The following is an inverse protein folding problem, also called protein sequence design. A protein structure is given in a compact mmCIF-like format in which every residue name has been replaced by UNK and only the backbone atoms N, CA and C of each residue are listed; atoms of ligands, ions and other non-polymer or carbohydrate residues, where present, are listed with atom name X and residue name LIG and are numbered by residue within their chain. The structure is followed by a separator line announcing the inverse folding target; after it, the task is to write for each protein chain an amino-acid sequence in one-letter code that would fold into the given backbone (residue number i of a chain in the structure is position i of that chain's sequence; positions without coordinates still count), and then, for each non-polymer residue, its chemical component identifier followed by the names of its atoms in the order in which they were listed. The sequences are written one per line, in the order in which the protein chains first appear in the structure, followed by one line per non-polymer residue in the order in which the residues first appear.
data_IF_768213698843
#
_entry.id   IF_768213698843
#
_cell.length_a   1.000
_cell.length_b   1.000
_cell.length_c   1.000
_cell.angle_alpha   90.00
_cell.angle_beta   90.00
_cell.angle_gamma   90.00
#
_symmetry.space_group_name_H-M   'P 1'
#
loop_
_entity.id
_entity.type
_entity.pdbx_description
1 polymer ?
#
# COMPACT_ATOMS: atom_id res chain seq x y z
N UNK A 1 4.20 -39.09 -17.16
CA UNK A 1 3.08 -38.36 -17.45
C UNK A 1 3.74 -37.18 -17.08
N UNK A 2 4.05 -36.47 -17.86
CA UNK A 2 4.94 -35.00 -17.97
C UNK A 2 4.31 -33.90 -16.99
N UNK A 3 4.62 -33.17 -16.21
CA UNK A 3 4.23 -32.16 -15.30
C UNK A 3 4.86 -30.99 -16.39
N UNK A 4 4.58 -30.33 -16.80
CA UNK A 4 4.72 -29.17 -17.53
C UNK A 4 4.79 -28.17 -16.38
N UNK A 5 6.18 -27.44 -16.38
CA UNK A 5 6.52 -26.46 -15.80
C UNK A 5 5.32 -25.42 -15.49
N UNK A 6 4.66 -24.83 -14.55
CA UNK A 6 4.21 -23.48 -14.44
C UNK A 6 4.76 -22.46 -14.23
N UNK A 7 5.20 -22.27 -15.57
CA UNK A 7 6.37 -20.86 -16.01
C UNK A 7 5.61 -19.43 -15.78
N UNK A 8 4.31 -19.56 -16.31
CA UNK A 8 3.43 -18.36 -16.60
C UNK A 8 2.74 -17.83 -15.35
N UNK A 9 3.04 -16.48 -15.15
CA UNK A 9 2.47 -16.17 -13.99
C UNK A 9 1.01 -15.64 -14.54
N UNK A 10 -0.16 -16.23 -14.31
CA UNK A 10 -1.20 -16.17 -14.96
C UNK A 10 -1.98 -15.17 -13.49
N UNK A 11 -2.86 -13.84 -13.91
CA UNK A 11 -3.85 -13.33 -13.27
C UNK A 11 -5.10 -14.06 -12.73
N UNK A 12 -5.26 -13.31 -11.42
CA UNK A 12 -6.33 -14.05 -10.91
C UNK A 12 -7.75 -14.64 -11.58
N UNK A 13 -7.92 -13.64 -12.56
CA UNK A 13 -9.40 -13.83 -13.39
C UNK A 13 -8.53 -14.11 -14.98
N UNK A 14 -7.49 -14.47 -14.84
CA UNK A 14 -7.09 -14.89 -16.42
C UNK A 14 -7.21 -16.13 -16.58
N UNK A 15 -8.42 -16.87 -17.76
CA UNK A 15 -8.36 -18.07 -17.93
C UNK A 15 -7.17 -18.47 -19.59
N UNK A 16 -8.02 -19.62 -20.05
CA UNK A 16 -6.73 -20.15 -21.24
C UNK A 16 -6.87 -18.76 -21.82
N UNK A 17 -6.90 -17.55 -22.37
CA UNK A 17 -6.62 -16.67 -23.10
C UNK A 17 -5.24 -15.93 -23.10
N UNK A 18 -4.50 -15.67 -23.73
CA UNK A 18 -3.47 -14.14 -24.04
C UNK A 18 -4.43 -13.19 -24.17
N UNK A 19 -4.05 -11.74 -22.86
CA UNK A 19 -4.35 -10.64 -22.63
C UNK A 19 -3.97 -10.06 -23.83
N UNK A 20 -4.71 -8.93 -24.67
CA UNK A 20 -4.05 -8.09 -25.28
C UNK A 20 -2.96 -6.92 -24.85
N UNK A 21 -1.99 -7.20 -24.87
CA UNK A 21 -0.79 -6.09 -24.12
C UNK A 21 -1.21 -5.01 -24.50
N UNK A 22 -2.10 -3.85 -25.48
CA UNK A 22 -2.90 -2.69 -25.12
C UNK A 22 -3.25 -2.07 -24.58
N UNK A 23 -4.42 -3.20 -24.41
CA UNK A 23 -5.42 -3.00 -23.74
C UNK A 23 -5.06 -3.76 -21.71
N UNK A 24 -4.30 -4.22 -22.14
CA UNK A 24 -3.60 -4.46 -20.18
C UNK A 24 -3.02 -3.22 -20.22
N UNK A 25 -2.05 -2.72 -20.74
CA UNK A 25 -1.50 -1.46 -20.58
C UNK A 25 -2.21 -0.05 -19.86
N UNK A 26 -3.14 0.28 -20.99
CA UNK A 26 -4.31 0.86 -21.09
C UNK A 26 -5.20 1.20 -19.39
N UNK A 27 -5.56 -0.16 -18.86
CA UNK A 27 -6.66 -0.66 -17.98
C UNK A 27 -5.19 -0.30 -16.57
N UNK A 28 -4.70 -0.90 -16.32
CA UNK A 28 -3.32 -1.59 -15.64
C UNK A 28 -3.35 0.34 -15.13
N UNK A 29 -2.33 1.54 -16.25
CA UNK A 29 -2.35 2.60 -16.24
C UNK A 29 -0.96 2.82 -15.15
N UNK A 30 -1.04 3.83 -14.11
CA UNK A 30 -0.06 3.94 -13.20
C UNK A 30 0.03 3.34 -11.92
N UNK A 31 -0.93 2.31 -11.97
CA UNK A 31 -1.97 2.28 -10.59
C UNK A 31 -0.89 1.22 -9.75
N UNK A 32 0.51 0.34 -10.83
CA UNK A 32 1.22 -0.78 -9.84
C UNK A 32 2.73 0.97 -9.32
N UNK A 33 2.72 1.50 -9.47
CA UNK A 33 3.37 3.25 -8.91
C UNK A 33 2.81 3.57 -7.90
N UNK A 34 1.64 3.78 -7.96
CA UNK A 34 0.68 4.72 -6.80
C UNK A 34 0.63 3.50 -5.88
N UNK A 35 -0.05 2.11 -5.79
CA UNK A 35 -0.20 1.34 -5.26
C UNK A 35 1.66 1.57 -3.98
N UNK A 36 2.35 1.36 -4.71
CA UNK A 36 3.72 1.37 -3.72
C UNK A 36 3.75 1.78 -2.07
N UNK A 37 2.57 3.06 -2.02
CA UNK A 37 2.45 3.44 -0.49
C UNK A 37 1.06 2.55 -0.01
N UNK A 38 0.51 1.79 -0.41
CA UNK A 38 -0.45 0.65 0.19
C UNK A 38 0.43 -0.39 0.81
N UNK A 39 1.36 -1.05 -0.19
CA UNK A 39 2.31 -2.39 0.19
C UNK A 39 1.99 -2.58 2.02
N UNK A 40 2.57 -1.45 2.37
CA UNK A 40 2.99 -1.86 4.36
C UNK A 40 1.40 -2.11 4.73
N UNK A 41 0.25 -1.21 4.19
CA UNK A 41 -1.09 -1.36 4.81
C UNK A 41 -1.57 -2.78 4.71
N UNK A 42 -1.39 -2.77 3.29
CA UNK A 42 -1.95 -4.12 2.80
C UNK A 42 -1.42 -5.30 3.44
N UNK A 43 -0.28 -5.30 3.94
CA UNK A 43 0.34 -6.32 4.62
C UNK A 43 -0.30 -6.34 6.24
N UNK A 44 -0.08 -5.06 6.73
CA UNK A 44 -1.15 -4.37 7.90
C UNK A 44 -2.06 -5.46 8.41
N UNK A 45 -3.20 -4.56 7.12
CA UNK A 45 -4.56 -5.69 7.57
C UNK A 45 -4.47 -7.48 6.87
N UNK A 46 -3.64 -7.63 6.00
CA UNK A 46 -3.46 -9.37 5.70
C UNK A 46 -2.86 -9.79 7.12
N UNK A 47 -2.05 -9.19 7.82
CA UNK A 47 -2.04 -10.26 8.88
C UNK A 47 -2.99 -10.17 10.40
N UNK A 48 -3.84 -8.71 10.21
CA UNK A 48 -4.91 -9.00 11.07
C UNK A 48 -5.70 -9.95 10.15
N UNK A 49 -6.06 -10.29 9.22
CA UNK A 49 -7.38 -11.41 8.65
C UNK A 49 -6.41 -12.78 8.68
N UNK A 50 -5.21 -12.39 8.62
CA UNK A 50 -4.77 -13.88 8.70
C UNK A 50 -5.06 -14.82 10.20
N UNK A 51 -4.38 -13.88 11.16
CA UNK A 51 -4.66 -13.57 12.54
C UNK A 51 -6.70 -13.96 13.17
N UNK A 52 -7.24 -13.77 12.45
CA UNK A 52 -8.52 -13.78 12.67
C UNK A 52 -9.35 -15.20 11.81
N UNK A 53 -8.37 -15.67 11.12
CA UNK A 53 -8.85 -16.70 10.07
C UNK A 53 -8.28 -18.06 10.96
N UNK A 54 -7.24 -17.65 11.47
CA UNK A 54 -6.74 -18.84 12.77
C UNK A 54 -7.34 -18.76 13.78
N UNK A 55 -8.02 -17.65 14.55
CA UNK A 55 -8.97 -17.73 15.50
C UNK A 55 -10.49 -18.20 15.44
N UNK A 56 -10.75 -18.20 14.20
CA UNK A 56 -11.97 -18.79 13.49
C UNK A 56 -11.90 -20.68 12.93
N UNK A 57 -10.38 -20.98 13.48
CA UNK A 57 -10.06 -22.29 12.82
C UNK A 57 -10.19 -22.44 11.37
N UNK A 58 -10.18 -21.59 10.49
CA UNK A 58 -9.98 -21.49 9.12
C UNK A 58 -9.05 -22.35 8.43
N UNK A 59 -7.71 -21.42 9.25
CA UNK A 59 -6.46 -21.32 9.09
C UNK A 59 -5.50 -22.19 10.22
N UNK A 60 -5.13 -23.37 10.53
CA UNK A 60 -3.89 -24.37 11.73
C UNK A 60 -2.77 -23.07 12.01
N UNK A 61 -2.40 -22.67 13.38
CA UNK A 61 -2.00 -22.13 13.83
C UNK A 61 -0.28 -21.79 13.38
N UNK A 62 -0.01 -23.24 12.90
CA UNK A 62 1.08 -22.81 12.21
C UNK A 62 1.12 -22.50 10.93
N UNK A 63 0.02 -22.07 9.63
CA UNK A 63 0.06 -21.81 8.68
C UNK A 63 -0.23 -20.05 8.90
N UNK A 64 -0.94 -19.23 10.14
CA UNK A 64 -0.48 -18.20 10.35
C UNK A 64 0.36 -17.87 10.68
N UNK A 65 1.43 -18.67 11.47
CA UNK A 65 2.95 -18.32 12.13
C UNK A 65 3.71 -17.87 10.36
N UNK A 66 3.37 -18.90 9.99
CA UNK A 66 4.09 -18.46 8.27
C UNK A 66 3.34 -17.19 7.52
N UNK A 67 2.52 -17.31 7.12
CA UNK A 67 1.61 -16.35 6.35
C UNK A 67 2.16 -14.77 7.29
N UNK A 68 2.01 -14.71 8.62
CA UNK A 68 2.45 -13.49 9.36
C UNK A 68 3.86 -13.14 9.20
N UNK A 69 4.51 -14.13 9.48
CA UNK A 69 6.45 -13.99 8.90
C UNK A 69 6.63 -13.02 7.76
N UNK A 70 5.63 -13.69 6.23
CA UNK A 70 6.20 -13.65 5.38
C UNK A 70 5.59 -12.54 4.82
N UNK A 71 4.65 -11.62 5.58
CA UNK A 71 4.05 -10.66 5.39
C UNK A 71 5.14 -9.50 5.87
N UNK A 72 5.09 -9.68 7.23
CA UNK A 72 6.03 -9.00 7.97
C UNK A 72 7.66 -8.72 6.90
N UNK A 73 7.62 -10.16 6.04
CA UNK A 73 9.00 -10.04 5.53
C UNK A 73 8.76 -8.81 4.42
N UNK A 74 7.73 -9.03 3.69
CA UNK A 74 7.46 -7.95 2.25
C UNK A 74 7.24 -6.47 3.06
N UNK A 75 7.16 -6.61 4.18
CA UNK A 75 7.65 -4.64 4.41
C UNK A 75 8.39 -4.42 4.61
N UNK A 76 9.72 -5.18 5.36
CA UNK A 76 10.72 -5.09 5.40
C UNK A 76 11.45 -4.81 4.35
N UNK A 77 10.90 -5.92 3.56
CA UNK A 77 11.94 -5.90 1.81
C UNK A 77 11.22 -4.53 1.10
N UNK A 78 9.90 -4.10 1.53
CA UNK A 78 9.21 -2.55 0.70
C UNK A 78 9.89 -1.37 1.51
N UNK A 79 9.93 -1.64 2.75
CA UNK A 79 11.05 -0.27 3.18
C UNK A 79 12.23 0.19 3.08
N UNK A 80 13.05 -1.19 2.46
CA UNK A 80 14.54 -1.28 2.08
C UNK A 80 14.53 -0.99 0.00
N UNK A 81 13.37 -0.83 -0.62
CA UNK A 81 13.16 -0.49 -1.66
C UNK A 81 13.04 -2.21 -2.69
N UNK A 82 13.23 -2.91 -2.08
CA UNK A 82 13.12 -4.18 -2.74
C UNK A 82 12.52 -5.57 -2.78
N UNK A 83 10.89 -4.79 -2.66
CA UNK A 83 9.75 -4.81 -2.49
C UNK A 83 9.29 -4.74 -4.19
N UNK A 84 9.03 -5.17 -5.35
CA UNK A 84 8.91 -4.29 -6.52
C UNK A 84 7.58 -4.71 -7.21
N UNK A 85 6.34 -3.71 -7.13
CA UNK A 85 5.44 -4.35 -8.41
C UNK A 85 5.60 -3.88 -9.43
N UNK A 86 5.59 -4.87 -10.36
CA UNK A 86 5.53 -5.32 -11.81
C UNK A 86 3.83 -4.87 -12.52
N UNK A 87 4.40 -4.40 -13.80
CA UNK A 87 3.05 -3.55 -14.74
C UNK A 87 2.01 -5.22 -14.82
N UNK A 88 2.92 -6.34 -14.83
CA UNK A 88 1.78 -7.71 -14.94
C UNK A 88 1.03 -8.10 -13.24
N UNK A 89 1.47 -7.72 -12.43
CA UNK A 89 1.07 -7.76 -11.32
C UNK A 89 -0.34 -6.93 -10.90
N UNK A 90 -0.38 -6.15 -11.63
CA UNK A 90 -1.52 -4.78 -11.66
C UNK A 90 -1.39 -4.28 -10.99
N UNK A 91 -1.72 -4.50 -9.86
CA UNK A 91 -1.56 -3.71 -8.15
C UNK A 91 -0.74 -4.26 -7.23
N UNK A 92 -0.96 -3.94 -5.98
CA UNK A 92 0.14 -4.13 -4.66
C UNK A 92 -0.35 -5.48 -4.41
N UNK A 93 -1.67 -5.60 -4.35
CA UNK A 93 -2.56 -6.86 -3.50
C UNK A 93 -2.36 -8.11 -4.26
N UNK A 94 -2.36 -7.75 -5.77
CA UNK A 94 -1.39 -9.48 -6.59
C UNK A 94 -0.35 -9.76 -5.95
N UNK A 95 0.65 -8.56 -6.41
CA UNK A 95 2.12 -9.01 -5.91
C UNK A 95 2.66 -8.95 -4.72
N UNK A 96 1.69 -8.93 -3.42
CA UNK A 96 1.55 -9.66 -1.88
C UNK A 96 1.60 -10.99 -2.24
N UNK A 97 0.18 -11.24 -3.10
CA UNK A 97 -0.33 -12.48 -3.08
C UNK A 97 0.87 -13.35 -4.04
N UNK A 98 1.22 -13.12 -5.32
CA UNK A 98 2.23 -13.57 -5.43
C UNK A 98 3.57 -13.80 -4.81
N UNK A 99 3.80 -13.14 -4.16
CA UNK A 99 4.96 -13.24 -3.03
C UNK A 99 4.71 -14.36 -2.30
N UNK A 100 3.29 -14.34 -1.39
CA UNK A 100 2.79 -15.18 -0.35
C UNK A 100 2.84 -16.82 -1.16
N UNK A 101 2.27 -16.46 -2.39
CA UNK A 101 2.10 -17.62 -2.65
C UNK A 101 3.34 -18.74 -3.83
N UNK A 102 4.43 -17.44 -3.88
CA UNK A 102 5.82 -18.27 -4.46
C UNK A 102 6.53 -18.94 -3.14
N UNK A 103 6.14 -18.37 -1.73
CA UNK A 103 7.03 -18.62 -0.87
C UNK A 103 6.15 -19.76 0.06
N UNK A 104 5.19 -19.67 0.03
CA UNK A 104 4.37 -20.78 0.93
C UNK A 104 3.27 -21.79 0.28
N UNK A 105 3.24 -21.80 -1.47
CA UNK A 105 2.28 -22.66 -1.98
C UNK A 105 0.95 -22.49 -1.43
N UNK A 106 0.15 -24.07 -1.33
CA UNK A 106 -0.80 -23.62 -1.09
C UNK A 106 -1.55 -22.55 0.13
N UNK A 107 -0.56 -22.52 1.49
CA UNK A 107 -0.76 -21.68 2.53
C UNK A 107 -1.18 -20.16 1.88
N UNK A 108 -0.06 -19.72 0.71
CA UNK A 108 -0.50 -18.20 0.66
C UNK A 108 -1.59 -17.95 -0.16
N UNK A 109 -2.18 -18.49 -0.76
CA UNK A 109 -3.74 -19.09 -1.62
C UNK A 109 -4.83 -18.78 -0.68
N UNK A 110 -4.52 -19.06 0.74
CA UNK A 110 -5.20 -19.25 1.95
C UNK A 110 -5.37 -17.65 2.75
N UNK A 111 -5.09 -17.08 1.97
CA UNK A 111 -4.71 -15.70 2.72
C UNK A 111 -6.04 -14.68 2.26
N UNK A 112 -6.51 -14.71 1.16
CA UNK A 112 -7.80 -14.55 0.36
C UNK A 112 -9.06 -15.23 0.94
N UNK A 113 -9.35 -16.10 1.45
CA UNK A 113 -10.22 -16.99 2.37
C UNK A 113 -11.38 -15.58 2.94
N UNK A 114 -12.63 -15.86 2.40
CA UNK A 114 -13.38 -15.07 2.65
C UNK A 114 -13.13 -13.63 2.85
N UNK A 115 -12.46 -13.04 1.74
CA UNK A 115 -12.30 -11.85 1.72
C UNK A 115 -12.43 -11.14 0.14
N UNK A 116 -13.34 -10.18 0.39
CA UNK A 116 -13.11 -9.57 -1.61
C UNK A 116 -11.81 -8.59 -1.44
N UNK A 117 -11.81 -8.59 -2.78
CA UNK A 117 -10.47 -7.66 -2.99
C UNK A 117 -11.26 -5.79 -2.96
N UNK A 118 -12.54 -5.84 -2.70
CA UNK A 118 -12.76 -4.37 -2.58
C UNK A 118 -12.35 -3.93 -1.06
N UNK A 119 -12.78 -5.11 -0.16
CA UNK A 119 -12.71 -5.26 1.18
C UNK A 119 -10.97 -4.82 1.54
N UNK A 120 -10.28 -5.84 0.52
CA UNK A 120 -8.61 -5.20 1.01
C UNK A 120 -8.53 -4.03 0.74
N UNK A 121 -8.27 -3.53 -0.26
CA UNK A 121 -8.38 -1.92 -0.92
C UNK A 121 -8.84 -0.92 -0.12
N UNK A 122 -9.92 -1.30 0.36
CA UNK A 122 -10.78 -0.11 1.11
C UNK A 122 -10.17 -0.10 2.23
N UNK A 123 -9.52 -0.99 3.21
CA UNK A 123 -8.93 -1.20 4.85
C UNK A 123 -7.55 -1.28 4.30
N UNK A 124 -6.82 -0.81 3.53
CA UNK A 124 -5.44 -0.17 3.03
C UNK A 124 -5.44 0.83 2.73
N UNK A 125 -6.15 1.19 1.93
CA UNK A 125 -6.27 2.72 2.01
C UNK A 125 -6.52 3.57 3.18
N UNK A 126 -7.80 3.31 4.30
CA UNK A 126 -8.18 3.74 5.51
C UNK A 126 -6.90 3.71 6.22
N UNK A 127 -6.03 3.19 6.26
CA UNK A 127 -4.55 2.69 6.96
C UNK A 127 -4.10 3.52 6.80
N UNK A 128 -3.50 3.61 5.06
CA UNK A 128 -2.85 5.08 4.52
C UNK A 128 -3.39 6.31 5.25
N UNK A 129 -4.40 6.50 4.58
CA UNK A 129 -4.96 7.86 5.06
C UNK A 129 -4.88 8.59 6.19
N UNK A 130 -5.61 7.46 7.50
CA UNK A 130 -5.35 7.48 8.92
C UNK A 130 -3.87 8.08 9.35
N UNK A 131 -2.70 7.25 8.69
CA UNK A 131 -1.02 7.64 8.63
C UNK A 131 -0.66 8.83 8.37
N UNK A 132 -1.42 9.33 7.02
CA UNK A 132 -1.07 10.29 6.20
C UNK A 132 -1.90 11.52 7.17
N UNK A 133 -2.83 11.39 7.46
CA UNK A 133 -4.19 12.26 8.06
C UNK A 133 -2.50 12.98 9.57
N UNK A 134 -2.28 11.75 10.60
CA UNK A 134 -1.50 11.87 11.42
C UNK A 134 -0.02 12.42 11.30
N UNK A 135 0.46 12.45 10.22
CA UNK A 135 2.15 13.09 9.70
C UNK A 135 1.23 14.61 9.57
N UNK A 136 0.16 15.07 8.43
CA UNK A 136 0.09 16.26 8.16
C UNK A 136 -0.50 16.82 9.00
N UNK A 137 -1.02 16.67 10.53
CA UNK A 137 -1.24 17.39 11.63
C UNK A 137 0.14 17.58 12.33
N UNK A 138 1.44 16.69 12.75
CA UNK A 138 2.28 16.40 12.92
C UNK A 138 3.14 18.31 11.96
N UNK A 139 3.56 17.81 10.55
CA UNK A 139 4.05 18.97 10.07
C UNK A 139 2.68 20.32 10.18
N UNK A 140 1.70 20.76 9.88
CA UNK A 140 0.62 21.78 10.68
C UNK A 140 1.80 22.43 11.61
N UNK A 141 1.56 21.38 12.92
CA UNK A 141 1.64 21.56 13.99
C UNK A 141 3.32 22.63 13.79
N UNK A 142 4.51 22.31 13.38
CA UNK A 142 5.72 22.67 13.00
C UNK A 142 5.77 23.92 12.69
N UNK A 143 4.24 23.77 11.76
CA UNK A 143 4.15 25.44 10.20
C UNK A 143 4.02 26.44 11.48
N UNK A 144 2.84 26.10 12.45
CA UNK A 144 1.94 27.06 13.62
C UNK A 144 3.59 27.76 14.56
N UNK A 145 4.11 26.39 14.60
CA UNK A 145 5.61 27.18 15.31
C UNK A 145 6.66 28.09 14.97
N UNK A 146 6.76 27.46 13.55
CA UNK A 146 7.72 28.75 12.90
C UNK A 146 7.03 30.23 13.24
N UNK A 147 5.90 30.20 12.06
CA UNK A 147 4.71 31.06 12.10
C UNK A 147 4.78 32.06 13.60
N UNK A 148 4.68 31.51 14.71
CA UNK A 148 4.28 32.17 15.62
C UNK A 148 6.13 32.31 16.32
N UNK A 149 6.84 32.07 16.18
CA UNK A 149 8.58 32.49 16.06
C UNK A 149 8.38 33.39 15.29
N UNK A 150 7.92 33.84 14.14
CA UNK A 150 8.54 34.86 13.34
C UNK A 150 7.46 36.13 14.10
N UNK A 151 6.30 35.94 14.59
CA UNK A 151 5.71 36.74 14.89
C UNK A 151 6.51 37.48 16.56
N UNK A 152 6.58 36.53 16.96
CA UNK A 152 7.20 36.86 17.92
C UNK A 152 8.76 37.30 17.60
N UNK A 153 9.19 37.59 17.03
CA UNK A 153 10.79 37.95 16.81
C UNK A 153 9.80 39.74 15.93
N UNK A 154 9.37 39.58 15.20
CA UNK A 154 9.15 40.75 14.09
C UNK A 154 7.72 41.01 14.23
N UNK A 155 6.72 40.54 15.24
CA UNK A 155 5.19 41.46 15.15
C UNK A 155 5.07 42.64 15.60
N UNK A 156 6.24 43.63 16.19
CA UNK A 156 6.33 44.93 16.08
C UNK A 156 6.83 46.01 14.98
N UNK A 157 7.05 45.15 14.25
CA UNK A 157 8.03 45.74 12.69
C UNK A 157 7.00 46.28 12.17
N UNK A 158 6.63 47.53 12.03
CA UNK A 158 5.69 48.19 10.97
C UNK A 158 6.05 48.12 9.53
N UNK A 159 5.05 47.37 9.05
CA UNK A 159 5.73 47.63 7.02
C UNK A 159 4.98 48.09 6.31
N UNK A 160 5.62 48.88 5.71
CA UNK A 160 4.47 50.30 4.80
C UNK A 160 3.90 49.41 3.57
N UNK A 161 2.35 49.33 3.70
CA UNK A 161 1.27 48.64 2.30
C UNK A 161 2.10 49.99 1.01
N UNK A 162 1.96 49.47 -0.10
CA UNK A 162 2.13 50.06 -1.05
C UNK A 162 0.80 49.59 -2.20
N UNK A 163 0.18 50.56 -2.84
CA UNK A 163 -0.96 49.76 -3.45
C UNK A 163 -0.38 50.71 -5.15
N UNK A 164 -0.34 50.24 -6.38
CA UNK A 164 -0.13 51.05 -7.49
C UNK A 164 0.82 52.26 -7.46
N UNK A 165 2.14 51.63 -6.69
CA UNK A 165 3.12 52.90 -6.24
C UNK A 165 3.04 53.73 -5.32
N UNK A 166 1.60 53.64 -4.26
CA UNK A 166 1.28 54.94 -4.27
C UNK A 166 1.62 53.69 -2.14
N UNK A 167 2.18 54.55 -1.43
CA UNK A 167 1.51 53.63 0.61
C UNK A 167 -0.12 54.50 0.66
N UNK A 168 -0.02 53.42 0.88
CA UNK A 168 -1.44 52.85 1.14
C UNK A 168 -1.83 52.62 2.84
N UNK A 169 -0.81 52.35 3.72
CA UNK A 169 -0.70 52.66 5.09
C UNK A 169 0.75 53.10 5.64
#
# INVERSE_FOLDING_TARGET
MNVKSWGNKMKLWQKNYNVNKEIEAFTVGNDYLLDKKLVKYDCLASIAHAKMLGKIKVLKKQEVVKLVKTLKQIIFLHEKGKFEIKQQDEDCHTAIENFLVKKLGNVGKKIHTARSRNDQVLVALRLYEKHELVETKKLLAVLKKALINIIKKNGNVKIPGYTHMQKAM
#
